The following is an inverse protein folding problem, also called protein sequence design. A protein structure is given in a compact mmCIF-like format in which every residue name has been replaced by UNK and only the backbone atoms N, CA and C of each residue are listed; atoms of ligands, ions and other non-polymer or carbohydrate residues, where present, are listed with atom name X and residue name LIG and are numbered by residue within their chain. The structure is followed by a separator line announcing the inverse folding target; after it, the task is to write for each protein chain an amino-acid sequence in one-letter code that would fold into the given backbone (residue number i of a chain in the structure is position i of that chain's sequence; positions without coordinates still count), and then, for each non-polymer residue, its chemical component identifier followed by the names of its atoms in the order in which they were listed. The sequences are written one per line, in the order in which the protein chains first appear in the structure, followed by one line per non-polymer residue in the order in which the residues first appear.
data_IF_979290253537
#
_entry.id   IF_979290253537
#
_cell.length_a   1.000
_cell.length_b   1.000
_cell.length_c   1.000
_cell.angle_alpha   90.00
_cell.angle_beta   90.00
_cell.angle_gamma   90.00
#
_symmetry.space_group_name_H-M   'P 1'
#
loop_
_entity.id
_entity.type
_entity.pdbx_description
1 polymer ?
#
# COMPACT_ATOMS: atom_id res chain seq x y z
N UNK A 1 -11.99 6.02 13.55
CA UNK A 1 -12.01 7.31 13.32
C UNK A 1 -11.32 8.28 14.48
N UNK A 2 -11.32 8.12 15.43
CA UNK A 2 -10.56 9.06 16.29
C UNK A 2 -9.28 9.17 15.65
N UNK A 3 -8.42 8.61 14.78
CA UNK A 3 -7.29 9.02 14.18
C UNK A 3 -6.66 9.15 12.54
N UNK A 4 -8.04 9.30 12.01
CA UNK A 4 -7.88 9.23 10.93
C UNK A 4 -7.84 10.83 10.44
N UNK A 5 -7.02 11.07 9.36
CA UNK A 5 -6.72 12.51 8.80
C UNK A 5 -6.09 13.96 9.85
N UNK A 6 -5.33 13.02 11.00
CA UNK A 6 -4.18 13.54 11.82
C UNK A 6 -3.31 14.40 11.14
N UNK A 7 -2.67 15.97 11.47
CA UNK A 7 -1.12 16.07 11.13
C UNK A 7 -0.64 15.80 11.97
N UNK A 8 0.57 15.14 11.38
CA UNK A 8 1.95 14.24 12.02
C UNK A 8 3.13 15.32 11.90
N UNK A 9 3.57 16.04 12.31
CA UNK A 9 4.72 17.09 12.14
C UNK A 9 5.88 16.16 11.84
N UNK A 10 6.51 16.96 11.14
CA UNK A 10 7.72 16.05 10.95
C UNK A 10 9.03 16.03 12.22
N UNK A 11 9.73 15.31 12.53
CA UNK A 11 10.62 14.69 13.35
C UNK A 11 11.36 16.05 13.46
N UNK A 12 11.49 16.78 14.44
CA UNK A 12 12.46 18.17 14.73
C UNK A 12 14.24 17.71 14.45
N UNK A 13 14.71 18.68 13.30
CA UNK A 13 15.89 18.66 13.15
C UNK A 13 16.49 19.54 12.59
N UNK A 14 17.59 19.89 12.75
CA UNK A 14 18.91 20.82 12.05
C UNK A 14 19.69 20.59 11.21
N UNK A 15 19.44 21.53 9.82
CA UNK A 15 20.19 21.12 8.85
C UNK A 15 21.59 21.96 9.43
N UNK A 16 23.04 21.66 8.62
CA UNK A 16 23.99 22.58 8.36
C UNK A 16 24.92 22.68 7.02
N UNK A 17 25.28 23.46 6.41
CA UNK A 17 25.77 24.02 5.42
C UNK A 17 27.04 24.32 5.55
N UNK A 18 28.16 23.73 5.75
CA UNK A 18 29.64 24.40 6.23
C UNK A 18 30.12 24.69 4.86
N UNK A 19 30.39 25.33 4.37
CA UNK A 19 31.13 26.16 3.09
C UNK A 19 32.75 26.32 3.37
N UNK A 20 33.38 26.21 2.56
CA UNK A 20 34.79 26.17 2.33
C UNK A 20 35.66 26.82 1.18
N UNK A 21 36.25 27.66 1.18
CA UNK A 21 36.98 28.08 0.06
C UNK A 21 38.34 27.89 -0.15
N UNK A 22 39.03 26.86 -1.09
CA UNK A 22 40.43 26.50 -1.29
C UNK A 22 40.86 27.79 -1.57
N UNK A 23 42.74 26.79 -1.47
CA UNK A 23 43.69 28.05 -1.89
C UNK A 23 43.58 28.60 -3.60
N UNK A 24 42.60 27.67 -4.31
CA UNK A 24 42.62 28.36 -5.52
C UNK A 24 41.02 28.84 -5.67
N UNK A 25 40.48 29.70 -4.88
CA UNK A 25 39.01 30.38 -4.73
C UNK A 25 37.89 29.04 -5.40
N UNK A 26 38.09 28.13 -4.88
CA UNK A 26 37.00 26.51 -5.68
C UNK A 26 35.87 26.52 -4.17
N UNK A 27 34.90 27.95 -4.06
CA UNK A 27 33.91 27.14 -3.01
C UNK A 27 33.64 25.52 -3.32
N UNK A 28 33.37 24.88 -1.77
CA UNK A 28 32.98 23.80 -1.67
C UNK A 28 31.83 23.72 -0.42
N UNK A 29 30.81 22.90 -0.31
CA UNK A 29 30.35 22.76 0.75
C UNK A 29 29.81 21.29 1.02
N UNK A 30 29.76 21.06 2.42
CA UNK A 30 29.28 19.80 2.99
C UNK A 30 27.45 20.12 3.22
N UNK A 31 27.18 19.01 3.50
CA UNK A 31 25.24 19.12 4.24
C UNK A 31 25.47 18.21 5.32
N UNK A 32 24.77 18.78 6.67
CA UNK A 32 24.90 18.21 7.66
C UNK A 32 23.53 18.24 8.08
N UNK A 33 22.99 16.90 9.29
CA UNK A 33 22.17 16.79 9.87
C UNK A 33 22.26 16.53 11.04
N UNK A 34 20.98 17.09 12.27
CA UNK A 34 21.62 16.77 13.77
C UNK A 34 20.06 16.89 13.78
N UNK A 35 19.71 15.78 14.78
CA UNK A 35 18.20 15.89 15.52
C UNK A 35 18.63 15.53 16.84
N UNK A 36 17.81 15.60 17.82
CA UNK A 36 17.78 15.67 19.20
C UNK A 36 16.44 15.21 19.74
N UNK A 37 15.18 14.98 18.91
CA UNK A 37 14.00 14.75 19.10
C UNK A 37 13.64 13.42 20.02
N UNK A 38 12.88 13.53 21.21
CA UNK A 38 12.41 12.53 21.36
C UNK A 38 11.55 11.59 20.77
N UNK A 39 11.13 12.13 19.58
CA UNK A 39 10.53 11.12 18.82
C UNK A 39 11.56 10.16 18.00
N UNK A 40 11.01 8.94 17.20
CA UNK A 40 11.89 8.48 16.15
C UNK A 40 11.63 9.44 15.15
N UNK A 41 13.37 8.81 14.50
CA UNK A 41 13.97 9.55 13.75
C UNK A 41 14.89 8.74 12.64
N UNK A 42 14.40 8.47 11.12
CA UNK A 42 15.33 7.93 10.18
C UNK A 42 15.30 9.14 8.78
N UNK A 43 16.10 8.69 8.19
CA UNK A 43 16.80 9.95 7.05
C UNK A 43 17.17 9.03 5.79
N UNK A 44 17.05 9.73 4.79
CA UNK A 44 18.10 9.41 3.47
C UNK A 44 17.85 10.48 2.72
N UNK A 45 19.15 10.20 1.57
CA UNK A 45 19.58 10.81 1.12
C UNK A 45 19.15 11.14 -0.07
N UNK A 46 19.14 12.38 -0.76
CA UNK A 46 18.40 12.85 -2.28
C UNK A 46 19.37 13.90 -3.00
N UNK A 47 19.70 13.24 -4.05
CA UNK A 47 20.13 13.88 -4.77
C UNK A 47 19.31 14.53 -5.87
N UNK A 48 19.66 15.66 -5.86
CA UNK A 48 18.88 16.70 -6.24
C UNK A 48 19.43 18.41 -7.08
N UNK A 49 19.13 18.68 -8.29
CA UNK A 49 19.64 20.26 -8.76
C UNK A 49 19.53 21.49 -8.39
N UNK A 50 20.11 22.43 -8.12
CA UNK A 50 19.92 23.49 -6.96
C UNK A 50 19.22 24.44 -7.67
N UNK A 51 18.11 24.28 -8.68
CA UNK A 51 16.73 24.58 -9.21
C UNK A 51 15.77 23.97 -8.23
N UNK A 52 16.19 22.70 -6.95
CA UNK A 52 15.31 22.48 -6.55
C UNK A 52 14.38 20.74 -7.39
N UNK A 53 14.87 20.40 -8.40
CA UNK A 53 14.86 19.13 -9.50
C UNK A 53 14.99 17.68 -8.57
N UNK A 54 14.71 17.14 -7.89
CA UNK A 54 14.88 15.66 -7.70
C UNK A 54 15.46 14.64 -8.30
N UNK A 55 16.29 14.19 -8.68
CA UNK A 55 17.08 12.90 -9.32
C UNK A 55 17.17 11.61 -8.83
N UNK A 56 17.44 11.51 -7.75
CA UNK A 56 17.72 10.25 -6.98
C UNK A 56 17.84 10.03 -6.25
N UNK A 57 17.70 8.67 -5.35
CA UNK A 57 17.72 8.52 -4.01
C UNK A 57 18.68 8.18 -3.17
N UNK A 58 19.10 7.97 -2.58
CA UNK A 58 21.12 7.04 -1.83
C UNK A 58 20.56 7.00 -0.03
N UNK A 59 21.07 5.62 -0.07
CA UNK A 59 21.63 5.25 1.73
C UNK A 59 22.69 5.80 1.77
N UNK A 60 22.81 7.05 2.78
CA UNK A 60 24.60 7.50 3.46
C UNK A 60 25.31 6.58 3.78
N UNK A 61 24.13 5.23 4.29
CA UNK A 61 24.70 4.03 4.88
C UNK A 61 25.62 3.03 4.37
N UNK A 62 24.85 3.08 3.14
CA UNK A 62 25.52 1.75 2.06
C UNK A 62 26.40 1.84 1.37
N UNK A 63 27.43 1.35 1.53
CA UNK A 63 28.79 1.43 -0.17
C UNK A 63 28.22 1.44 -1.62
N UNK A 64 28.85 2.14 -2.16
CA UNK A 64 28.46 2.53 -3.66
C UNK A 64 27.40 3.01 -3.87
N UNK A 65 26.48 4.27 -2.88
CA UNK A 65 25.11 4.08 -3.25
C UNK A 65 25.34 6.12 -3.73
N UNK A 66 26.71 6.50 -3.61
CA UNK A 66 26.86 8.25 -3.49
C UNK A 66 27.24 8.38 -5.20
N UNK A 67 27.02 7.59 -6.08
CA UNK A 67 27.13 8.20 -7.55
C UNK A 67 26.25 9.44 -7.76
N UNK A 68 26.65 10.31 -8.13
CA UNK A 68 26.21 11.03 -7.91
C UNK A 68 25.38 11.75 -9.34
N UNK A 69 23.98 11.88 -10.09
CA UNK A 69 23.49 11.46 -11.04
C UNK A 69 24.35 12.67 -12.19
N UNK A 70 24.39 13.52 -11.69
CA UNK A 70 24.85 14.80 -12.27
C UNK A 70 25.69 15.40 -11.82
N UNK A 71 26.57 16.15 -12.32
CA UNK A 71 28.31 17.09 -12.14
C UNK A 71 27.37 17.97 -11.04
N UNK A 72 26.43 18.83 -11.28
CA UNK A 72 25.75 19.80 -10.15
C UNK A 72 24.71 19.13 -9.16
N UNK A 73 24.49 17.75 -8.98
CA UNK A 73 23.30 17.27 -7.97
C UNK A 73 24.44 17.97 -6.70
N UNK A 74 23.26 18.68 -5.93
CA UNK A 74 23.75 18.52 -4.23
C UNK A 74 23.27 16.89 -3.76
N UNK A 75 23.62 17.26 -2.40
CA UNK A 75 22.98 15.77 -1.67
C UNK A 75 22.09 16.90 -0.59
N UNK A 76 20.77 16.58 -0.04
CA UNK A 76 20.30 16.92 0.75
C UNK A 76 19.12 15.54 1.58
N UNK A 77 19.42 15.54 2.57
CA UNK A 77 18.68 14.87 3.98
C UNK A 77 17.62 14.57 3.79
N UNK A 78 16.51 13.69 4.03
CA UNK A 78 15.01 13.94 3.95
C UNK A 78 14.93 13.06 5.28
N UNK A 79 14.41 14.07 6.28
CA UNK A 79 14.29 13.43 7.96
C UNK A 79 12.42 12.99 7.79
N UNK A 80 12.13 11.46 8.59
CA UNK A 80 10.64 11.36 8.78
C UNK A 80 9.70 12.21 9.51
N UNK A 81 8.43 11.73 9.46
CA UNK A 81 7.79 11.99 10.34
C UNK A 81 8.20 11.46 12.03
N UNK A 82 7.15 12.15 12.86
CA UNK A 82 7.56 11.44 14.25
C UNK A 82 7.24 10.15 14.42
N UNK A 83 6.49 9.89 13.65
CA UNK A 83 6.01 8.14 13.29
C UNK A 83 7.49 7.38 12.88
N UNK A 84 8.22 7.43 12.18
CA UNK A 84 9.36 7.15 11.52
C UNK A 84 8.57 6.64 10.12
N UNK A 85 8.24 7.61 9.37
CA UNK A 85 7.03 7.25 8.17
C UNK A 85 7.56 9.00 7.55
N UNK A 86 7.38 8.55 5.92
CA UNK A 86 7.67 9.15 4.85
C UNK A 86 6.02 9.71 3.98
N UNK A 87 5.33 10.60 3.88
CA UNK A 87 4.63 10.64 3.19
C UNK A 87 5.10 11.00 1.64
N UNK A 88 4.20 10.58 0.74
CA UNK A 88 4.38 10.12 -0.66
C UNK A 88 3.01 10.85 -1.60
N UNK A 89 3.79 11.27 -2.74
CA UNK A 89 2.37 11.45 -3.13
C UNK A 89 2.63 10.87 -4.88
N UNK A 90 1.82 10.09 -5.37
CA UNK A 90 1.67 9.76 -6.98
C UNK A 90 1.73 10.97 -7.85
N UNK A 91 2.49 11.08 -8.84
CA UNK A 91 2.63 11.68 -9.96
C UNK A 91 1.55 11.73 -11.07
N UNK A 92 1.34 10.33 -11.12
CA UNK A 92 -0.08 9.36 -11.89
C UNK A 92 -1.58 9.49 -11.51
N UNK A 93 -1.77 9.89 -10.22
CA UNK A 93 -3.11 9.64 -9.79
C UNK A 93 -2.90 10.85 -8.79
N UNK A 94 -2.08 11.47 -8.07
CA UNK A 94 -2.39 12.56 -6.96
C UNK A 94 -2.16 12.29 -5.80
N UNK A 95 -2.59 10.34 -5.83
CA UNK A 95 -2.91 10.24 -4.38
C UNK A 95 -1.87 10.10 -3.64
N UNK A 96 -1.95 10.62 -2.28
CA UNK A 96 -1.10 10.78 -1.10
C UNK A 96 -0.84 9.78 -0.13
N UNK A 97 0.06 9.07 0.14
CA UNK A 97 -0.33 7.87 1.14
C UNK A 97 1.14 8.21 2.37
N UNK A 98 1.47 7.69 3.00
CA UNK A 98 2.58 7.41 3.80
C UNK A 98 2.73 5.96 4.04
N UNK A 99 4.41 5.56 4.22
CA UNK A 99 4.83 5.08 4.48
C UNK A 99 6.12 4.68 4.91
N UNK A 100 6.62 3.74 5.77
CA UNK A 100 7.78 3.04 6.73
C UNK A 100 8.88 3.16 5.85
N UNK A 101 9.00 2.89 4.48
CA UNK A 101 9.94 2.82 3.77
C UNK A 101 10.20 3.83 2.54
N UNK A 102 11.46 4.47 2.82
CA UNK A 102 11.88 5.70 1.48
C UNK A 102 12.18 5.20 0.45
N UNK A 103 12.08 4.12 -0.18
CA UNK A 103 12.28 3.47 -1.39
C UNK A 103 13.68 2.82 -2.00
N UNK A 104 14.46 3.05 -1.01
CA UNK A 104 15.99 2.53 -1.28
C UNK A 104 16.11 0.94 -1.40
N UNK A 105 15.22 0.43 -1.61
CA UNK A 105 15.51 -1.43 -1.82
C UNK A 105 15.15 -1.22 -3.35
N UNK A 106 13.67 -0.76 -3.36
CA UNK A 106 12.81 -0.97 -5.06
C UNK A 106 12.03 0.11 -5.15
N UNK A 107 11.86 0.25 -6.70
CA UNK A 107 11.08 1.37 -6.74
C UNK A 107 9.43 1.50 -5.96
N UNK A 108 9.30 2.68 -5.37
CA UNK A 108 8.25 3.01 -5.07
C UNK A 108 7.06 2.56 -5.56
N UNK A 109 5.50 1.50 -4.87
CA UNK A 109 4.45 1.55 -5.81
C UNK A 109 3.51 2.61 -5.27
N UNK A 110 2.86 3.02 -6.11
CA UNK A 110 1.42 3.62 -5.97
C UNK A 110 0.66 2.65 -5.01
N UNK A 111 -0.20 2.74 -3.85
CA UNK A 111 -0.97 2.17 -3.66
C UNK A 111 -2.22 1.88 -3.89
N UNK A 112 -2.14 3.07 -4.50
CA UNK A 112 -3.92 3.47 -5.57
C UNK A 112 -3.88 2.87 -7.09
N UNK A 113 -2.83 3.36 -7.72
CA UNK A 113 -2.89 2.53 -9.22
C UNK A 113 -1.75 2.21 -9.50
N UNK A 114 -1.42 1.36 -8.61
CA UNK A 114 0.28 0.48 -8.65
C UNK A 114 1.31 0.92 -9.53
N UNK A 115 0.99 1.91 -9.75
CA UNK A 115 2.51 2.59 -10.98
C UNK A 115 3.38 2.54 -9.84
N UNK A 116 4.74 1.71 -10.37
CA UNK A 116 6.06 1.76 -10.26
C UNK A 116 6.92 3.00 -10.57
N UNK A 117 7.41 3.44 -9.48
CA UNK A 117 7.92 5.06 -9.96
C UNK A 117 9.37 5.38 -8.53
N UNK A 118 10.02 6.26 -9.66
CA UNK A 118 11.26 5.83 -8.44
C UNK A 118 10.93 6.80 -7.32
N UNK A 119 11.88 6.28 -5.95
CA UNK A 119 11.49 7.39 -5.06
C UNK A 119 11.05 8.60 -5.07
N UNK A 120 12.22 9.73 -6.01
CA UNK A 120 12.53 11.24 -5.87
C UNK A 120 11.08 11.24 -6.81
N UNK A 121 10.51 10.46 -7.58
CA UNK A 121 9.06 10.85 -8.37
C UNK A 121 8.17 11.37 -7.29
N UNK A 122 8.13 10.47 -6.24
CA UNK A 122 7.27 10.66 -4.97
C UNK A 122 7.31 11.70 -3.79
N UNK A 123 7.68 12.18 -4.08
CA UNK A 123 7.81 13.17 -2.63
C UNK A 123 6.46 14.13 -2.48
N UNK A 124 6.49 13.73 -1.46
CA UNK A 124 5.24 14.67 -0.87
C UNK A 124 5.42 16.13 -0.83
N UNK A 125 4.51 16.97 -1.04
CA UNK A 125 4.01 18.26 -0.92
C UNK A 125 5.24 18.81 0.11
N UNK A 126 4.92 18.41 1.02
CA UNK A 126 5.75 18.98 2.30
C UNK A 126 7.39 18.42 2.24
N UNK A 127 7.56 17.30 1.63
CA UNK A 127 9.02 16.99 1.36
C UNK A 127 10.04 17.76 0.03
N UNK A 128 8.70 18.66 -0.96
CA UNK A 128 8.49 19.26 -1.97
C UNK A 128 9.73 20.47 -1.55
N UNK A 129 8.49 21.35 -0.44
CA UNK A 129 8.50 22.91 0.03
C UNK A 129 10.31 22.47 0.77
N UNK A 130 10.21 21.41 1.35
CA UNK A 130 11.57 21.40 1.99
C UNK A 130 12.98 21.41 1.23
N UNK A 131 13.01 20.70 0.47
CA UNK A 131 14.06 20.45 -0.76
C UNK A 131 14.21 22.32 -1.10
N UNK A 132 13.00 22.66 -1.85
CA UNK A 132 13.36 24.05 -2.40
C UNK A 132 13.60 25.16 -1.15
N UNK A 133 13.32 24.73 -0.16
CA UNK A 133 13.57 25.71 1.03
C UNK A 133 15.51 25.48 1.09
N UNK A 134 16.14 24.01 1.22
CA UNK A 134 17.37 23.78 1.13
C UNK A 134 18.14 24.41 0.06
N UNK A 135 17.60 24.64 -1.08
CA UNK A 135 18.55 25.03 -2.21
C UNK A 135 18.35 26.64 -2.60
N UNK A 136 17.15 27.00 -2.02
CA UNK A 136 17.30 28.58 -1.83
C UNK A 136 18.37 29.26 -0.59
N UNK A 137 18.37 28.30 0.81
CA UNK A 137 19.41 28.79 1.28
C UNK A 137 20.90 28.22 0.63
N UNK A 138 20.90 27.31 0.71
CA UNK A 138 22.13 26.77 -0.40
C UNK A 138 22.53 28.29 -0.97
N UNK A 139 21.85 28.55 -1.98
CA UNK A 139 22.31 29.17 -3.17
C UNK A 139 22.58 30.55 -2.74
N UNK A 140 22.07 31.04 -1.52
CA UNK A 140 21.60 32.48 -0.27
C UNK A 140 23.67 32.42 -0.14
N UNK A 141 23.93 31.41 0.92
CA UNK A 141 24.90 31.12 1.48
C UNK A 141 26.32 31.28 0.39
N UNK A 142 25.63 30.84 -0.40
CA UNK A 142 26.68 30.17 -1.88
C UNK A 142 27.29 31.42 -2.59
N UNK A 143 25.99 32.81 -2.10
CA UNK A 143 26.17 33.86 -2.88
C UNK A 143 26.67 34.89 -1.77
N UNK A 144 26.81 34.99 -0.47
CA UNK A 144 27.16 35.81 0.39
C UNK A 144 28.95 35.67 0.29
N UNK A 145 29.91 34.61 -0.46
CA UNK A 145 31.15 35.02 -0.14
C UNK A 145 32.16 34.82 0.97
N UNK A 146 31.38 34.09 2.20
CA UNK A 146 31.73 33.99 3.53
C UNK A 146 31.44 32.38 3.48
N UNK A 147 32.55 31.96 4.03
CA UNK A 147 33.15 31.13 4.75
C UNK A 147 32.79 30.34 5.94
N UNK A 148 31.51 29.27 6.01
CA UNK A 148 31.47 29.58 7.58
C UNK A 148 30.79 28.07 7.83
N UNK A 149 29.82 28.07 8.89
CA UNK A 149 28.99 27.00 8.70
C UNK A 149 27.62 27.58 9.25
N UNK A 150 26.58 27.18 8.64
CA UNK A 150 26.00 28.02 8.67
C UNK A 150 24.15 26.54 8.74
N UNK A 151 23.75 26.50 10.59
CA UNK A 151 23.04 26.25 10.37
C UNK A 151 21.35 26.16 11.41
N UNK A 152 20.60 26.07 10.43
CA UNK A 152 19.53 26.10 10.84
C UNK A 152 17.90 24.98 11.02
N UNK A 153 16.94 25.13 11.85
CA UNK A 153 15.87 24.22 12.46
C UNK A 153 15.14 24.03 10.92
N UNK A 154 14.73 22.99 10.65
CA UNK A 154 13.79 22.75 9.67
C UNK A 154 12.62 23.96 9.88
N UNK A 155 11.86 23.87 10.84
CA UNK A 155 10.76 24.71 10.88
C UNK A 155 10.93 25.79 10.57
N UNK A 156 12.52 26.60 11.29
CA UNK A 156 12.57 27.93 10.77
C UNK A 156 13.14 28.37 9.41
N UNK A 157 13.73 27.38 8.93
CA UNK A 157 13.74 27.23 7.28
C UNK A 157 12.77 27.43 6.51
N UNK A 158 11.84 26.76 6.48
CA UNK A 158 10.48 26.66 5.86
C UNK A 158 9.91 27.90 6.17
N UNK A 159 9.66 28.58 7.20
CA UNK A 159 9.30 29.71 7.53
C UNK A 159 9.92 30.81 7.23
N UNK A 160 11.43 30.72 7.39
CA UNK A 160 12.47 32.06 6.19
C UNK A 160 11.70 31.93 4.96
N UNK A 161 11.66 31.10 4.38
CA UNK A 161 11.94 30.77 2.74
C UNK A 161 10.38 30.94 1.94
N UNK A 162 9.18 30.81 2.84
CA UNK A 162 8.07 31.22 2.61
C UNK A 162 7.19 32.67 3.21
N UNK A 163 8.09 33.58 4.28
CA UNK A 163 7.88 34.65 4.36
C UNK A 163 8.24 35.51 3.44
N UNK A 164 8.97 35.86 2.90
CA UNK A 164 10.21 36.79 1.66
C UNK A 164 8.92 37.22 0.39
N UNK A 165 7.92 36.50 0.36
CA UNK A 165 7.06 36.82 -0.88
C UNK A 165 7.23 36.17 -2.25
N UNK A 166 8.63 35.49 -2.60
CA UNK A 166 8.48 34.84 -3.99
C UNK A 166 7.94 33.61 -4.60
N UNK A 167 7.76 32.93 -2.98
CA UNK A 167 7.17 31.88 -3.09
C UNK A 167 5.19 31.62 -2.72
N UNK A 168 4.68 30.72 -3.42
CA UNK A 168 3.11 30.19 -2.57
C UNK A 168 3.62 30.44 -1.31
N UNK A 169 2.19 30.96 -0.40
CA UNK A 169 2.28 30.46 0.96
C UNK A 169 2.78 29.48 1.16
N UNK A 170 3.16 28.49 2.25
CA UNK A 170 3.18 27.31 2.50
C UNK A 170 1.94 26.45 2.88
N UNK A 171 2.17 25.45 2.12
CA UNK A 171 0.43 24.67 2.06
C UNK A 171 0.65 24.43 3.52
N UNK A 172 -0.80 24.65 3.40
CA UNK A 172 -1.09 24.25 5.03
C UNK A 172 -1.25 22.91 5.02
N UNK A 173 -1.12 22.18 4.57
CA UNK A 173 -0.35 20.71 4.89
C UNK A 173 0.90 20.83 4.86
N UNK A 174 2.20 21.74 5.43
CA UNK A 174 3.32 21.18 5.26
C UNK A 174 3.53 20.23 6.37
N UNK A 175 2.68 19.09 6.74
CA UNK A 175 2.53 18.21 7.70
C UNK A 175 1.58 16.71 7.63
N UNK A 176 2.74 16.00 7.38
CA UNK A 176 2.03 14.93 6.66
C UNK A 176 0.73 14.13 7.49
N UNK A 177 -0.16 13.17 6.52
CA UNK A 177 -1.35 13.36 7.28
C UNK A 177 -1.81 11.73 7.50
N UNK A 178 -2.24 11.19 8.31
CA UNK A 178 -2.01 10.13 8.78
C UNK A 178 -3.55 9.69 7.80
N UNK A 179 -3.22 8.67 6.98
CA UNK A 179 -5.06 7.98 6.23
C UNK A 179 -6.10 7.03 7.16
N UNK A 180 -7.19 6.81 6.31
CA UNK A 180 -7.69 5.79 6.99
C UNK A 180 -7.40 4.37 7.49
N UNK A 181 -6.84 3.75 6.60
CA UNK A 181 -6.17 2.36 6.94
C UNK A 181 -4.38 2.28 6.99
N UNK A 182 -4.21 2.02 8.09
CA UNK A 182 -2.56 1.78 8.58
C UNK A 182 -2.58 0.44 8.72
N UNK A 183 -1.83 -0.52 7.52
CA UNK A 183 -1.18 -1.61 7.58
C UNK A 183 0.34 -2.01 7.55
N UNK A 184 0.40 -3.22 7.82
CA UNK A 184 1.82 -3.83 7.50
C UNK A 184 1.63 -4.72 6.56
N UNK A 185 2.30 -4.74 5.66
CA UNK A 185 2.32 -5.39 4.80
C UNK A 185 2.76 -7.09 5.27
N UNK A 186 2.00 -8.23 4.69
CA UNK A 186 2.44 -9.47 5.42
C UNK A 186 3.74 -10.41 4.77
N UNK A 187 3.78 -9.49 3.57
CA UNK A 187 4.91 -10.31 2.68
C UNK A 187 6.19 -9.16 2.73
N UNK A 188 6.50 -8.62 3.07
CA UNK A 188 7.80 -7.45 3.17
C UNK A 188 7.57 -6.93 4.56
N UNK A 189 7.04 -6.82 5.64
CA UNK A 189 6.71 -6.45 7.05
C UNK A 189 6.86 -4.79 6.90
N UNK A 190 6.48 -4.16 5.32
CA UNK A 190 6.44 -2.05 5.51
C UNK A 190 5.56 -2.08 6.24
N UNK A 191 5.40 -1.23 6.92
CA UNK A 191 4.44 0.08 7.16
C UNK A 191 3.80 0.55 6.50
N UNK A 192 2.47 0.51 5.79
CA UNK A 192 1.62 1.41 5.00
C UNK A 192 0.49 2.36 5.77
N UNK A 193 -0.07 3.38 5.58
CA UNK A 193 -0.51 4.19 5.76
C UNK A 193 -1.70 4.90 4.53
N UNK A 194 -2.46 4.57 4.08
CA UNK A 194 -3.41 4.79 2.81
C UNK A 194 -4.88 4.90 2.80
N UNK A 195 -5.52 5.36 1.74
CA UNK A 195 -7.05 6.09 2.15
C UNK A 195 -7.41 4.25 1.35
N UNK A 196 -8.64 4.50 2.02
CA UNK A 196 -9.86 3.76 1.74
C UNK A 196 -8.98 2.25 2.19
N UNK A 197 -9.89 1.41 2.07
CA UNK A 197 -9.49 -0.21 3.12
C UNK A 197 -8.55 -1.10 1.83
N UNK A 198 -8.43 -0.73 0.54
CA UNK A 198 -7.75 -1.61 -0.16
C UNK A 198 -6.61 -0.64 -0.68
N UNK A 199 -5.20 -1.26 -0.53
CA UNK A 199 -4.35 -1.06 -1.79
C UNK A 199 -2.91 -1.52 -1.89
N UNK A 200 -2.19 -1.77 -2.59
CA UNK A 200 -0.68 -2.21 -3.42
C UNK A 200 -0.19 -1.52 -1.78
N UNK A 201 0.80 -3.10 -1.06
CA UNK A 201 2.18 -2.22 -0.47
C UNK A 201 3.31 -1.19 -1.28
N UNK A 202 3.62 -0.11 -0.81
CA UNK A 202 4.58 1.10 -1.57
C UNK A 202 5.77 0.45 -1.59
N UNK A 203 6.10 -0.82 -1.39
CA UNK A 203 7.33 -1.16 -1.01
C UNK A 203 7.63 -2.40 -2.22
N UNK A 204 6.56 -3.53 -1.97
CA UNK A 204 6.91 -4.90 -2.46
C UNK A 204 5.69 -4.97 -3.42
N UNK A 205 4.63 -4.24 -4.08
CA UNK A 205 3.52 -4.06 -4.58
C UNK A 205 2.80 -5.55 -4.06
N UNK A 206 2.94 -6.15 -3.14
CA UNK A 206 1.55 -6.97 -2.82
C UNK A 206 0.43 -6.41 -2.44
N UNK A 207 -0.80 -6.70 -3.11
CA UNK A 207 -2.22 -6.10 -2.31
C UNK A 207 -1.98 -6.43 -1.51
N UNK A 208 -3.03 -5.67 -0.15
CA UNK A 208 -3.37 -5.82 1.07
C UNK A 208 -5.06 -6.74 1.08
N UNK A 209 -5.35 -6.84 0.36
CA UNK A 209 -7.18 -7.38 -0.48
C UNK A 209 -7.22 -8.65 0.40
N UNK A 210 -6.16 -9.97 0.32
CA UNK A 210 -6.32 -10.95 0.91
C UNK A 210 -6.26 -10.59 2.22
N UNK A 211 -5.53 -10.26 3.32
CA UNK A 211 -4.93 -10.52 4.22
C UNK A 211 -6.49 -9.54 4.73
N UNK A 212 -7.35 -8.73 3.82
CA UNK A 212 -8.15 -8.05 4.56
C UNK A 212 -9.40 -9.07 4.29
N UNK A 213 -9.90 -9.43 3.46
CA UNK A 213 -10.58 -10.85 3.09
C UNK A 213 -10.45 -12.17 4.46
N UNK A 214 -9.19 -12.03 4.27
CA UNK A 214 -8.78 -13.12 5.92
C UNK A 214 -9.01 -12.83 7.27
N UNK A 215 -8.96 -11.78 7.41
CA UNK A 215 -9.57 -10.93 8.48
C UNK A 215 -11.03 -11.04 8.63
N UNK A 216 -11.73 -10.52 7.55
CA UNK A 216 -13.10 -10.83 7.47
C UNK A 216 -14.13 -12.35 7.80
N UNK A 217 -13.34 -13.11 7.05
CA UNK A 217 -13.68 -14.80 7.02
C UNK A 217 -13.64 -15.33 8.69
N UNK A 218 -12.24 -14.89 9.44
CA UNK A 218 -12.14 -15.16 10.81
C UNK A 218 -13.07 -14.12 11.86
N UNK A 219 -13.21 -13.01 11.58
CA UNK A 219 -14.24 -12.56 11.95
C UNK A 219 -15.96 -12.87 11.86
N UNK A 220 -16.31 -13.11 10.83
CA UNK A 220 -17.73 -14.26 10.66
C UNK A 220 -17.83 -15.65 11.46
N UNK A 221 -16.07 -16.26 10.97
CA UNK A 221 -16.17 -17.46 11.77
C UNK A 221 -16.38 -17.37 13.75
N UNK A 222 -15.87 -16.48 14.10
CA UNK A 222 -15.63 -15.89 15.32
C UNK A 222 -17.37 -15.85 16.09
N UNK A 223 -17.63 -14.87 14.99
CA UNK A 223 -19.06 -15.01 15.61
C UNK A 223 -20.25 -15.70 15.09
N UNK A 224 -20.35 -16.73 14.05
CA UNK A 224 -21.13 -18.08 13.92
C UNK A 224 -20.47 -18.84 15.76
N UNK A 225 -18.84 -19.17 15.71
CA UNK A 225 -19.25 -19.85 17.10
C UNK A 225 -19.15 -19.46 18.28
N UNK A 226 -19.49 -17.77 17.73
CA UNK A 226 -20.15 -17.46 19.25
C UNK A 226 -21.32 -17.51 19.16
N UNK A 227 -22.36 -18.36 18.70
CA UNK A 227 -23.69 -18.66 18.47
C UNK A 227 -24.36 -17.35 17.68
N UNK A 228 -23.70 -16.69 16.77
CA UNK A 228 -24.34 -15.78 16.09
C UNK A 228 -25.51 -15.97 14.70
N UNK A 229 -25.81 -15.55 14.02
CA UNK A 229 -27.07 -15.90 12.87
C UNK A 229 -26.61 -16.09 11.86
N UNK A 230 -26.50 -17.77 11.60
CA UNK A 230 -25.53 -17.91 10.24
C UNK A 230 -25.91 -17.53 8.96
N UNK A 231 -27.09 -17.22 8.91
CA UNK A 231 -27.72 -16.49 7.39
C UNK A 231 -27.25 -15.18 7.11
N UNK A 232 -27.14 -14.14 8.01
CA UNK A 232 -26.20 -12.96 8.16
C UNK A 232 -24.64 -13.25 7.85
N UNK A 233 -23.77 -14.44 8.45
CA UNK A 233 -22.87 -14.63 8.31
C UNK A 233 -22.23 -15.41 6.61
N UNK A 234 -23.36 -16.47 6.63
CA UNK A 234 -22.94 -16.69 4.70
C UNK A 234 -23.18 -15.77 3.72
N UNK A 235 -23.77 -14.34 4.06
CA UNK A 235 -24.36 -13.38 3.57
C UNK A 235 -23.10 -12.51 3.30
N UNK A 236 -22.52 -12.37 4.57
CA UNK A 236 -20.88 -11.54 4.85
C UNK A 236 -20.01 -11.94 4.27
N UNK A 237 -20.15 -13.70 4.48
CA UNK A 237 -19.31 -14.14 4.08
C UNK A 237 -18.42 -14.02 2.47
N UNK A 238 -20.36 -14.29 1.41
CA UNK A 238 -19.89 -14.17 -0.01
C UNK A 238 -19.85 -12.45 -0.71
N UNK A 239 -20.24 -11.25 0.32
CA UNK A 239 -20.32 -10.61 -0.24
C UNK A 239 -19.09 -9.69 0.23
N UNK A 240 -17.94 -10.11 1.32
CA UNK A 240 -16.98 -10.03 1.46
C UNK A 240 -15.60 -10.34 0.38
N UNK A 241 -16.12 -11.39 -0.37
CA UNK A 241 -15.32 -12.90 -1.84
C UNK A 241 -16.08 -11.75 -2.64
N UNK A 242 -17.23 -11.01 -2.96
CA UNK A 242 -17.77 -10.35 -4.14
C UNK A 242 -16.49 -8.98 -3.98
N UNK A 243 -16.45 -8.47 -3.00
CA UNK A 243 -15.90 -6.90 -2.82
C UNK A 243 -14.49 -7.20 -3.35
N UNK A 244 -13.66 -8.42 -2.70
CA UNK A 244 -12.24 -9.01 -3.04
C UNK A 244 -12.38 -9.09 -4.14
N UNK A 245 -13.12 -9.99 -5.25
CA UNK A 245 -12.69 -9.97 -6.49
C UNK A 245 -13.10 -9.00 -7.03
N UNK A 246 -13.79 -7.60 -7.04
CA UNK A 246 -14.45 -6.71 -7.84
C UNK A 246 -13.15 -5.60 -7.66
N UNK A 247 -12.15 -5.80 -6.51
CA UNK A 247 -11.02 -4.86 -6.36
C UNK A 247 -10.31 -5.40 -7.51
N UNK A 248 -10.15 -6.95 -7.77
CA UNK A 248 -8.97 -7.30 -8.74
C UNK A 248 -9.31 -6.80 -9.87
N UNK A 249 -10.86 -7.11 -10.32
CA UNK A 249 -11.45 -6.62 -11.23
C UNK A 249 -10.71 -5.15 -11.73
N UNK A 250 -10.91 -4.55 -11.15
CA UNK A 250 -10.57 -3.11 -11.13
C UNK A 250 -9.57 -2.74 -11.50
N UNK A 251 -8.92 -3.71 -11.31
CA UNK A 251 -7.16 -3.72 -11.30
C UNK A 251 -6.55 -4.04 -12.60
N UNK A 252 -7.23 -5.13 -13.15
CA UNK A 252 -7.05 -6.01 -14.29
C UNK A 252 -7.67 -4.91 -15.78
N UNK A 253 -8.60 -4.08 -15.24
CA UNK A 253 -8.87 -3.15 -16.14
C UNK A 253 -8.38 -2.28 -16.47
N UNK A 254 -7.39 -1.74 -15.40
CA UNK A 254 -6.70 -0.78 -15.01
C UNK A 254 -5.68 -0.74 -16.00
N UNK A 255 -4.76 -1.73 -15.96
CA UNK A 255 -3.58 -2.82 -16.20
C UNK A 255 -3.46 -3.04 -17.37
N UNK A 256 -4.45 -3.77 -17.62
CA UNK A 256 -4.67 -4.70 -19.28
C UNK A 256 -4.97 -3.66 -20.29
N UNK A 257 -4.83 -3.90 -21.38
CA UNK A 257 -5.13 -3.30 -22.52
C UNK A 257 -6.29 -4.10 -23.01
N UNK A 258 -7.42 -3.45 -23.05
CA UNK A 258 -9.07 -4.52 -23.09
C UNK A 258 -9.77 -3.98 -24.41
N UNK A 259 -10.64 -4.65 -25.18
CA UNK A 259 -11.54 -3.97 -25.87
C UNK A 259 -12.50 -3.42 -24.98
N UNK A 260 -13.27 -2.24 -25.52
CA UNK A 260 -14.41 -1.40 -24.61
C UNK A 260 -15.56 -2.82 -24.07
N UNK A 261 -15.80 -4.06 -24.90
CA UNK A 261 -16.52 -4.84 -24.42
C UNK A 261 -16.18 -5.82 -23.14
N UNK A 262 -14.65 -6.20 -23.33
CA UNK A 262 -14.40 -6.64 -22.50
C UNK A 262 -14.04 -6.21 -21.20
N UNK A 263 -13.71 -4.43 -21.06
CA UNK A 263 -14.12 -3.78 -19.83
C UNK A 263 -14.97 -3.66 -19.21
N UNK A 264 -16.92 -3.69 -20.28
CA UNK A 264 -17.41 -3.71 -19.78
C UNK A 264 -18.27 -4.64 -18.79
N UNK A 265 -17.52 -6.04 -19.74
CA UNK A 265 -18.08 -7.06 -18.90
C UNK A 265 -17.39 -7.53 -17.74
N UNK A 266 -16.02 -7.18 -17.56
CA UNK A 266 -15.16 -7.30 -16.05
C UNK A 266 -15.45 -6.13 -15.15
N UNK A 267 -16.32 -4.77 -15.56
CA UNK A 267 -16.90 -3.83 -14.93
C UNK A 267 -18.43 -3.65 -14.30
N UNK A 268 -19.43 -5.00 -15.06
CA UNK A 268 -20.34 -5.96 -14.07
C UNK A 268 -19.78 -6.91 -13.47
N UNK A 269 -18.87 -7.75 -13.46
CA UNK A 269 -18.62 -9.00 -12.97
C UNK A 269 -19.26 -8.82 -11.73
N UNK A 270 -19.73 -9.88 -11.56
CA UNK A 270 -20.38 -10.30 -9.95
C UNK A 270 -19.43 -11.70 -9.29
N UNK A 271 -18.73 -11.74 -8.40
CA UNK A 271 -18.43 -12.31 -8.27
C UNK A 271 -18.96 -13.61 -7.25
N UNK A 272 -20.11 -12.70 -6.84
CA UNK A 272 -20.90 -14.22 -6.18
C UNK A 272 -21.68 -15.16 -7.20
N UNK A 273 -21.24 -14.74 -8.47
CA UNK A 273 -21.14 -16.11 -9.15
C UNK A 273 -20.34 -16.92 -10.11
N UNK A 274 -20.11 -17.61 -8.87
CA UNK A 274 -18.27 -18.31 -9.07
C UNK A 274 -17.81 -18.92 -10.34
N UNK A 275 -19.03 -19.35 -10.89
CA UNK A 275 -19.25 -20.62 -12.10
C UNK A 275 -18.93 -19.93 -13.10
N UNK A 276 -19.69 -18.68 -13.52
CA UNK A 276 -18.90 -17.44 -14.88
C UNK A 276 -18.10 -16.93 -14.10
N UNK A 277 -17.82 -16.29 -13.22
CA UNK A 277 -16.10 -15.44 -12.77
C UNK A 277 -15.03 -16.65 -12.46
N UNK A 278 -14.99 -17.95 -12.18
CA UNK A 278 -14.39 -18.81 -12.52
C UNK A 278 -13.57 -19.25 -14.01
N UNK A 279 -14.64 -19.06 -15.07
CA UNK A 279 -14.65 -19.69 -15.66
C UNK A 279 -14.34 -18.22 -16.73
N UNK A 280 -14.43 -17.16 -16.60
CA UNK A 280 -14.12 -15.73 -17.23
C UNK A 280 -12.75 -15.23 -16.77
N UNK A 281 -12.09 -15.65 -15.76
CA UNK A 281 -10.90 -15.42 -14.98
C UNK A 281 -10.13 -16.35 -15.50
N UNK A 282 -10.18 -17.84 -15.96
CA UNK A 282 -9.52 -19.09 -16.99
C UNK A 282 -9.62 -18.25 -18.05
N UNK A 283 -10.65 -17.97 -18.44
CA UNK A 283 -10.54 -17.73 -19.98
C UNK A 283 -9.88 -16.24 -20.83
N UNK A 284 -10.19 -15.48 -19.68
CA UNK A 284 -9.56 -14.34 -19.98
C UNK A 284 -8.21 -13.62 -19.40
N UNK A 285 -7.89 -14.39 -18.16
CA UNK A 285 -6.32 -14.54 -17.65
C UNK A 285 -5.78 -15.59 -17.49
N UNK A 286 -6.20 -16.47 -17.77
CA UNK A 286 -5.18 -18.07 -16.96
C UNK A 286 -5.40 -17.84 -15.50
N UNK A 287 -6.46 -17.46 -14.91
CA UNK A 287 -6.54 -17.34 -13.57
C UNK A 287 -7.49 -18.66 -13.36
N UNK A 288 -7.10 -20.16 -12.65
CA UNK A 288 -8.00 -20.85 -11.83
C UNK A 288 -8.10 -20.60 -10.50
N UNK A 289 -9.08 -19.95 -10.09
CA UNK A 289 -9.58 -19.94 -8.33
C UNK A 289 -10.03 -21.22 -8.03
N UNK A 290 -10.51 -22.39 -8.97
CA UNK A 290 -11.19 -23.54 -8.50
C UNK A 290 -9.53 -24.67 -7.32
N UNK A 291 -8.65 -24.06 -8.71
CA UNK A 291 -7.25 -24.68 -8.46
C UNK A 291 -7.25 -25.59 -7.22
N UNK A 292 -6.56 -26.81 -6.98
CA UNK A 292 -6.59 -27.21 -5.80
C UNK A 292 -7.64 -27.34 -4.61
N UNK A 293 -8.62 -27.08 -5.10
CA UNK A 293 -10.05 -27.99 -4.12
C UNK A 293 -10.55 -28.29 -4.40
N UNK A 294 -11.05 -29.86 -3.29
CA UNK A 294 -12.14 -30.79 -3.43
C UNK A 294 -13.07 -30.19 -4.49
N UNK A 295 -13.28 -31.01 -5.37
CA UNK A 295 -14.67 -31.12 -6.07
C UNK A 295 -15.54 -31.02 -4.97
N UNK A 296 -15.97 -31.80 -4.09
CA UNK A 296 -17.41 -31.92 -2.87
C UNK A 296 -17.02 -30.18 -2.28
N UNK A 297 -15.95 -29.97 -2.24
CA UNK A 297 -16.27 -28.88 -1.67
C UNK A 297 -16.51 -27.01 -2.66
N UNK A 298 -16.06 -27.40 -4.02
CA UNK A 298 -16.36 -26.47 -5.05
C UNK A 298 -18.18 -26.16 -4.68
N UNK A 299 -18.37 -27.72 -5.20
CA UNK A 299 -20.23 -27.64 -5.29
C UNK A 299 -20.83 -27.53 -4.15
N UNK A 300 -20.31 -27.89 -2.47
CA UNK A 300 -20.87 -27.44 -1.24
C UNK A 300 -20.59 -25.86 -1.70
N UNK A 301 -19.55 -24.98 -2.08
CA UNK A 301 -19.47 -23.94 -2.32
C UNK A 301 -20.45 -23.06 -3.08
N UNK A 302 -21.00 -23.19 -4.36
CA UNK A 302 -21.85 -23.06 -5.23
C UNK A 302 -23.36 -23.06 -4.88
N UNK A 303 -22.95 -24.21 -3.68
CA UNK A 303 -24.62 -24.22 -3.51
C UNK A 303 -24.91 -23.24 -2.54
N UNK A 304 -23.71 -22.57 -1.69
CA UNK A 304 -23.90 -22.05 -0.55
C UNK A 304 -23.94 -20.45 -1.01
N UNK A 305 -23.36 -19.96 -2.73
CA UNK A 305 -23.29 -18.96 -3.28
C UNK A 305 -25.32 -18.98 -3.89
N UNK A 306 -25.47 -19.46 -4.42
CA UNK A 306 -26.99 -19.56 -4.47
C UNK A 306 -27.75 -19.27 -3.28
N UNK A 307 -27.96 -20.02 -2.17
CA UNK A 307 -28.41 -20.09 -1.23
C UNK A 307 -28.11 -18.83 -0.65
N UNK A 308 -27.04 -17.97 -0.50
CA UNK A 308 -27.33 -16.65 -0.81
C UNK A 308 -27.93 -15.59 -1.44
N UNK A 309 -28.67 -16.35 -2.67
CA UNK A 309 -29.30 -15.26 -3.65
C UNK A 309 -31.08 -15.32 -2.81
N UNK A 310 -31.24 -16.57 -2.51
CA UNK A 310 -32.29 -16.90 -1.92
C UNK A 310 -32.83 -16.43 -0.56
N UNK A 311 -31.83 -16.24 0.51
CA UNK A 311 -31.57 -15.80 1.64
C UNK A 311 -32.01 -13.91 1.44
N UNK A 312 -31.26 -13.34 0.65
CA UNK A 312 -31.47 -11.55 -0.09
C UNK A 312 -32.54 -11.43 -0.49
N UNK A 313 -33.20 -12.33 -1.47
CA UNK A 313 -34.01 -11.98 -2.50
C UNK A 313 -35.30 -12.29 -2.53
N UNK A 314 -35.57 -14.07 -1.75
CA UNK A 314 -36.31 -14.78 -1.96
C UNK A 314 -36.98 -15.08 -0.71
N UNK A 315 -36.48 -14.28 0.53
CA UNK A 315 -36.53 -14.79 1.99
C UNK A 315 -36.17 -16.34 2.42
N UNK A 316 -35.04 -16.88 1.95
CA UNK A 316 -34.86 -18.10 2.07
C UNK A 316 -36.23 -18.98 1.15
N UNK A 317 -36.58 -18.95 0.72
CA UNK A 317 -37.80 -19.85 0.21
C UNK A 317 -37.06 -20.42 -0.95
N UNK A 318 -36.83 -21.99 -1.51
CA UNK A 318 -36.43 -22.44 -2.56
C UNK A 318 -36.97 -21.99 -4.05
N UNK A 319 -36.68 -21.52 -5.16
CA UNK A 319 -37.38 -21.64 -5.94
C UNK A 319 -37.15 -22.49 -7.62
N UNK A 320 -37.37 -22.17 -8.51
CA UNK A 320 -37.18 -23.36 -9.45
C UNK A 320 -36.18 -23.12 -9.94
N UNK A 321 -35.85 -21.88 -10.08
CA UNK A 321 -34.66 -21.15 -10.54
C UNK A 321 -33.18 -21.65 -9.88
N UNK A 322 -33.40 -22.23 -8.35
CA UNK A 322 -32.52 -22.18 -7.56
C UNK A 322 -32.07 -23.90 -7.85
N UNK A 323 -33.29 -24.86 -7.94
CA UNK A 323 -33.38 -26.05 -8.42
C UNK A 323 -32.27 -26.24 -9.54
N UNK A 324 -32.64 -25.84 -10.41
CA UNK A 324 -32.34 -25.95 -12.03
C UNK A 324 -31.04 -25.34 -11.97
N UNK A 325 -30.35 -24.66 -11.20
CA UNK A 325 -28.89 -23.92 -11.26
C UNK A 325 -28.24 -24.78 -10.38
N UNK A 326 -28.66 -25.15 -9.35
CA UNK A 326 -27.49 -25.72 -8.49
C UNK A 326 -27.60 -27.31 -8.10
N UNK A 327 -28.68 -27.96 -8.68
CA UNK A 327 -28.63 -29.55 -9.07
C UNK A 327 -28.90 -30.15 -7.57
N UNK A 328 -29.39 -29.11 -6.35
CA UNK A 328 -29.70 -29.45 -5.30
C UNK A 328 -31.02 -30.31 -5.17
N UNK A 329 -30.07 -31.69 -4.65
CA UNK A 329 -31.39 -32.91 -4.72
C UNK A 329 -32.11 -33.04 -3.12
N UNK A 330 -31.25 -32.36 -2.18
CA UNK A 330 -31.71 -32.52 -1.00
C UNK A 330 -32.61 -31.60 -0.58
N UNK A 331 -33.27 -30.60 -0.82
CA UNK A 331 -34.87 -29.52 -1.06
C UNK A 331 -35.56 -30.02 -1.78
N UNK A 332 -36.78 -29.24 -1.84
CA UNK A 332 -37.60 -29.46 -2.49
C UNK A 332 -38.13 -27.79 -2.48
N UNK A 333 -39.11 -27.38 -4.00
CA UNK A 333 -39.84 -25.90 -4.56
C UNK A 333 -40.37 -25.77 -2.92
N UNK A 334 -40.14 -24.49 -2.70
CA UNK A 334 -40.70 -24.18 -1.41
C UNK A 334 -40.35 -24.32 -0.36
N UNK A 335 -39.53 -25.20 0.21
CA UNK A 335 -38.44 -25.44 1.21
C UNK A 335 -38.28 -23.96 1.79
N UNK A 336 -38.07 -23.59 3.06
CA UNK A 336 -37.70 -22.63 4.09
C UNK A 336 -35.85 -22.91 4.04
N UNK A 337 -35.44 -22.43 3.78
CA UNK A 337 -33.46 -22.78 3.94
C UNK A 337 -33.51 -22.48 5.15
N UNK A 338 -32.18 -23.36 6.07
CA UNK A 338 -31.88 -23.17 7.21
C UNK A 338 -29.90 -23.51 7.55
N UNK A 339 -28.81 -22.42 7.36
CA UNK A 339 -27.73 -22.77 7.34
C UNK A 339 -27.51 -23.88 8.66
N UNK A 340 -26.36 -24.02 8.38
CA UNK A 340 -25.90 -24.53 9.90
C UNK A 340 -24.47 -23.86 9.92
N UNK A 341 -23.86 -23.98 11.28
CA UNK A 341 -22.61 -23.55 11.43
C UNK A 341 -21.84 -24.22 10.36
N UNK A 342 -21.64 -25.43 10.17
CA UNK A 342 -21.01 -26.20 9.62
C UNK A 342 -20.94 -25.53 8.16
N UNK A 343 -22.20 -25.09 7.70
CA UNK A 343 -22.34 -24.63 6.22
C UNK A 343 -21.21 -23.06 5.97
N UNK A 344 -21.36 -22.45 6.79
CA UNK A 344 -20.79 -21.01 7.15
C UNK A 344 -19.34 -21.26 7.40
N UNK A 345 -19.03 -22.03 8.11
CA UNK A 345 -17.55 -22.55 7.93
C UNK A 345 -16.94 -23.38 6.85
N UNK A 346 -17.99 -24.08 6.02
CA UNK A 346 -17.35 -24.75 4.98
C UNK A 346 -17.18 -23.69 3.90
N UNK A 347 -18.09 -23.37 3.38
CA UNK A 347 -18.05 -21.85 2.57
C UNK A 347 -16.95 -21.08 2.59
N UNK A 348 -16.87 -20.71 4.15
CA UNK A 348 -15.63 -19.53 4.21
C UNK A 348 -13.98 -20.42 3.86
N UNK A 349 -14.09 -21.84 4.41
CA UNK A 349 -12.68 -22.64 3.74
C UNK A 349 -12.27 -22.15 2.17
N UNK A 350 -13.66 -22.48 1.78
CA UNK A 350 -13.60 -22.76 0.12
C UNK A 350 -13.11 -21.23 -0.66
N UNK A 351 -13.84 -20.16 0.27
CA UNK A 351 -13.53 -18.46 -0.28
C UNK A 351 -12.48 -18.23 0.19
N UNK A 352 -11.70 -18.91 1.11
CA UNK A 352 -10.56 -18.44 1.75
C UNK A 352 -9.03 -18.96 0.88
N UNK A 353 -9.46 -20.10 0.36
CA UNK A 353 -8.68 -21.04 -0.69
C UNK A 353 -8.70 -20.42 -2.40
N UNK A 354 -10.26 -19.42 -2.48
CA UNK A 354 -10.25 -19.09 -3.87
C UNK A 354 -9.95 -17.87 -4.18
N UNK A 355 -9.61 -17.27 -2.82
CA UNK A 355 -9.33 -15.94 -2.97
C UNK A 355 -7.89 -15.98 -3.16
N UNK A 356 -7.08 -17.03 -2.21
CA UNK A 356 -5.75 -17.37 -1.86
C UNK A 356 -5.07 -17.45 -3.66
N UNK A 357 -5.81 -18.22 -4.86
CA UNK A 357 -5.82 -18.49 -5.78
C UNK A 357 -6.06 -17.17 -7.07
N UNK A 358 -6.69 -16.06 -6.83
CA UNK A 358 -7.01 -15.50 -7.63
C UNK A 358 -5.69 -14.49 -7.53
N UNK A 359 -5.38 -14.14 -5.75
CA UNK A 359 -4.32 -12.86 -5.34
C UNK A 359 -3.37 -13.83 -6.09
N UNK A 360 -2.96 -14.88 -5.73
CA UNK A 360 -1.46 -15.68 -6.75
C UNK A 360 -1.40 -15.67 -8.12
N UNK A 361 -3.05 -15.61 -8.84
CA UNK A 361 -2.96 -15.30 -10.24
C UNK A 361 -2.97 -14.10 -10.81
N UNK A 362 -3.49 -13.13 -9.37
CA UNK A 362 -3.00 -12.08 -10.22
C UNK A 362 -1.60 -11.32 -9.78
N UNK A 363 -0.97 -11.53 -9.13
CA UNK A 363 0.37 -11.55 -8.90
C UNK A 363 1.33 -12.04 -9.40
N UNK A 364 0.98 -12.95 -10.60
CA UNK A 364 1.60 -13.71 -11.63
C UNK A 364 1.76 -12.68 -12.87
N UNK A 365 0.42 -12.15 -12.88
CA UNK A 365 0.30 -11.51 -13.57
C UNK A 365 0.92 -9.98 -13.61
N UNK A 366 0.90 -9.34 -12.41
CA UNK A 366 1.73 -8.35 -12.17
C UNK A 366 2.40 -8.50 -10.96
N UNK A 367 4.10 -8.75 -10.96
CA UNK A 367 4.91 -9.16 -10.27
C UNK A 367 5.12 -8.40 -8.99
N UNK A 368 5.64 -8.68 -8.02
CA UNK A 368 5.86 -8.11 -6.88
C UNK A 368 7.53 -7.73 -7.04
N UNK A 369 7.97 -6.85 -6.48
CA UNK A 369 9.20 -6.18 -6.07
C UNK A 369 10.08 -7.76 -4.36
N UNK A 370 10.50 -8.43 -5.29
CA UNK A 370 11.21 -9.90 -4.58
C UNK A 370 12.18 -9.64 -3.36
N UNK A 371 12.68 -8.50 -3.66
CA UNK A 371 14.06 -8.39 -3.03
C UNK A 371 13.44 -7.72 -1.47
N UNK A 372 12.44 -6.90 -1.35
CA UNK A 372 11.72 -6.06 0.05
C UNK A 372 11.50 -7.68 0.48
N UNK A 373 10.73 -8.21 0.12
CA UNK A 373 9.85 -10.10 0.96
C UNK A 373 11.18 -10.68 1.54
N UNK A 374 12.57 -10.98 0.46
CA UNK A 374 13.53 -11.82 0.64
C UNK A 374 14.22 -11.08 1.83
N UNK A 375 14.74 -9.93 1.82
CA UNK A 375 14.89 -9.52 3.50
C UNK A 375 14.12 -9.54 4.29
N UNK A 376 13.02 -9.28 4.26
CA UNK A 376 11.93 -9.40 5.64
C UNK A 376 11.67 -10.61 5.67
N UNK A 377 12.04 -11.92 5.29
CA UNK A 377 12.29 -13.17 5.28
C UNK A 377 13.66 -13.46 6.10
N UNK A 378 14.58 -12.97 5.80
CA UNK A 378 15.80 -13.31 6.32
C UNK A 378 15.88 -12.47 7.89
N UNK A 379 15.06 -11.31 7.99
CA UNK A 379 15.45 -10.86 9.52
C UNK A 379 14.30 -11.12 10.78
N UNK A 380 13.31 -11.65 9.64
CA UNK A 380 12.27 -13.10 10.64
C UNK A 380 13.25 -14.13 11.38
N UNK A 381 14.07 -15.02 10.37
CA UNK A 381 14.50 -16.12 10.71
C UNK A 381 15.68 -15.97 11.33
N UNK A 382 16.67 -14.86 11.45
CA UNK A 382 17.40 -13.94 12.47
C UNK A 382 16.97 -13.97 13.73
N UNK A 383 15.71 -12.91 13.90
CA UNK A 383 15.08 -13.01 14.84
C UNK A 383 14.30 -13.94 16.02
N UNK A 384 14.25 -15.32 14.93
CA UNK A 384 13.96 -16.25 15.60
C UNK A 384 15.26 -17.26 16.03
N UNK A 385 16.03 -17.20 15.37
CA UNK A 385 17.09 -17.66 15.78
C UNK A 385 17.81 -17.19 17.63
N UNK A 386 17.97 -16.13 16.83
CA UNK A 386 18.24 -14.85 18.12
C UNK A 386 17.77 -15.24 19.81
N UNK A 387 16.47 -15.34 19.42
CA UNK A 387 15.88 -15.74 21.20
C UNK A 387 15.74 -17.37 20.80
N UNK A 388 16.36 -18.11 19.93
CA UNK A 388 16.17 -19.57 20.84
C UNK A 388 18.07 -19.88 21.24
N UNK A 389 19.05 -19.07 21.12
CA UNK A 389 20.36 -18.87 21.58
C UNK A 389 20.02 -18.34 22.79
N UNK A 390 19.05 -17.80 23.60
CA UNK A 390 19.12 -17.32 24.75
C UNK A 390 18.78 -17.93 25.52
N UNK A 391 18.23 -19.35 25.65
CA UNK A 391 17.32 -20.34 26.75
C UNK A 391 18.26 -20.71 26.83
#
# INVERSE_FOLDING_TARGET
MDEDFKHIPSTDFTVSFDVRTDEKGRRSFSFGIWASSPFPFSMYGLWCLPQAIPMAVFNPGWPNQDERPHPDCINIMLGSDQRAMWGRKCPRCSGYWRTAAPGLIAKAVCPYCGEHLEPHECLSDAHMAYVEACCALLRQVMNQDEDGSFSIGVKELIEQVHKDGDMPAPPEFFVEVTRQTRFTCDACGTRNDILGRFGYCSTCGTRNDFAMLLADIEAIRAGVNAGGNTVTALKEAVDAFDSFGRNYARQFMAHIMMTPARKTKWGRSNFAQIETVAKNLKDDFDIDILRRIDPAHVEQAKRMFHRRHLHAHRGGIVDQMYLDESGDTTVQLGHLLRETREDVIGVTQAIAKMGKNLHEGFHSIFPVHQRPIDIHAEQQAKSRNGRNGLV
#
